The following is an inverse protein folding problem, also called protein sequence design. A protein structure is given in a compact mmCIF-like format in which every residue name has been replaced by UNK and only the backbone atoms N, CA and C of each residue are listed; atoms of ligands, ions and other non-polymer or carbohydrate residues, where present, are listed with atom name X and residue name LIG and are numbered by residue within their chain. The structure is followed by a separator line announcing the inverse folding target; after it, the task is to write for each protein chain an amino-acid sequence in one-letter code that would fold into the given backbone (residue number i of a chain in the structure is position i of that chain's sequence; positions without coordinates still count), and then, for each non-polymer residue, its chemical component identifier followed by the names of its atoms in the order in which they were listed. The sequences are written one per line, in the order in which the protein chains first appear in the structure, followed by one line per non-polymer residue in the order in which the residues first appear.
data_IF_903864816485
#
_entry.id   IF_903864816485
#
_cell.length_a   1.000
_cell.length_b   1.000
_cell.length_c   1.000
_cell.angle_alpha   90.00
_cell.angle_beta   90.00
_cell.angle_gamma   90.00
#
_symmetry.space_group_name_H-M   'P 1'
#
loop_
_entity.id
_entity.type
_entity.pdbx_description
1 polymer ?
#
# COMPACT_ATOMS: atom_id res chain seq x y z
N UNK A 1 22.10 34.29 -18.74
CA UNK A 1 22.59 34.88 -17.44
C UNK A 1 22.12 33.63 -17.12
N UNK A 2 23.58 32.81 -16.48
CA UNK A 2 23.52 31.73 -15.38
C UNK A 2 23.81 32.08 -13.32
N UNK A 3 23.20 33.02 -13.07
CA UNK A 3 23.42 33.45 -11.98
C UNK A 3 21.97 33.26 -11.46
N UNK A 4 21.30 32.41 -11.16
CA UNK A 4 20.73 31.97 -10.60
C UNK A 4 20.91 30.43 -10.66
N UNK A 5 20.26 29.69 -9.17
CA UNK A 5 20.45 28.37 -9.05
C UNK A 5 19.21 27.75 -9.51
N UNK A 6 17.87 28.18 -9.95
CA UNK A 6 17.10 27.64 -10.68
C UNK A 6 16.50 28.59 -11.98
N UNK A 7 15.80 28.10 -13.09
CA UNK A 7 15.46 28.22 -13.88
C UNK A 7 13.77 28.37 -14.29
N UNK A 8 13.69 29.34 -15.13
CA UNK A 8 12.13 29.12 -15.00
C UNK A 8 11.68 28.77 -15.86
N UNK A 9 10.36 27.78 -15.74
CA UNK A 9 10.01 26.76 -16.60
C UNK A 9 9.06 27.81 -17.52
N UNK A 10 10.08 27.05 -18.90
CA UNK A 10 9.05 27.95 -20.23
C UNK A 10 7.67 27.19 -20.89
N UNK A 11 7.68 25.91 -20.30
CA UNK A 11 6.97 24.95 -20.57
C UNK A 11 6.43 23.72 -20.02
N UNK A 12 5.63 23.27 -19.51
CA UNK A 12 5.28 21.58 -18.90
C UNK A 12 4.49 20.79 -19.85
N UNK A 13 5.18 19.77 -19.98
CA UNK A 13 4.48 18.32 -20.47
C UNK A 13 4.43 17.56 -19.80
N UNK A 14 3.66 16.98 -19.49
CA UNK A 14 2.94 15.57 -18.43
C UNK A 14 3.04 14.58 -19.41
N UNK A 15 3.75 12.93 -19.42
CA UNK A 15 3.97 12.45 -19.99
C UNK A 15 3.58 12.35 -22.35
N UNK A 16 4.50 13.01 -22.62
CA UNK A 16 4.45 13.14 -24.06
C UNK A 16 4.40 11.60 -24.90
N UNK A 17 3.83 12.02 -25.82
CA UNK A 17 4.12 10.66 -27.05
C UNK A 17 5.42 10.30 -27.37
N UNK A 18 5.86 9.00 -27.45
CA UNK A 18 7.34 8.63 -28.12
C UNK A 18 7.63 9.22 -29.21
N UNK A 19 7.74 10.03 -29.48
CA UNK A 19 7.90 10.74 -31.06
C UNK A 19 8.26 12.04 -29.85
N UNK A 20 7.20 12.65 -29.45
CA UNK A 20 7.90 13.99 -28.68
C UNK A 20 8.59 13.91 -27.46
N UNK A 21 8.63 12.80 -27.03
CA UNK A 21 9.74 12.62 -26.05
C UNK A 21 11.14 12.30 -26.56
N UNK A 22 11.28 11.78 -27.80
CA UNK A 22 12.74 11.88 -28.52
C UNK A 22 13.09 13.29 -28.80
N UNK A 23 11.84 13.69 -29.32
CA UNK A 23 12.47 15.36 -29.64
C UNK A 23 12.62 16.35 -28.36
N UNK A 24 12.54 15.86 -27.15
CA UNK A 24 13.15 16.50 -26.15
C UNK A 24 13.86 16.22 -25.61
N UNK A 25 14.41 14.41 -25.34
CA UNK A 25 15.47 14.25 -25.53
C UNK A 25 16.75 14.74 -26.19
N UNK A 26 16.35 14.84 -27.46
CA UNK A 26 17.19 15.31 -28.73
C UNK A 26 17.74 16.54 -28.90
N UNK A 27 16.75 17.48 -28.03
CA UNK A 27 17.13 19.31 -28.15
C UNK A 27 17.97 19.63 -26.99
N UNK A 28 17.98 18.46 -26.06
CA UNK A 28 19.02 18.77 -24.51
C UNK A 28 18.14 20.31 -23.79
N UNK A 29 17.07 20.70 -24.15
CA UNK A 29 16.33 21.84 -24.22
C UNK A 29 15.98 21.59 -22.55
N UNK A 30 15.39 20.13 -22.19
CA UNK A 30 14.30 19.74 -21.65
C UNK A 30 14.75 18.53 -20.25
N UNK A 31 14.12 18.71 -19.40
CA UNK A 31 14.73 17.90 -17.81
C UNK A 31 13.60 17.10 -17.77
N UNK A 32 13.83 16.03 -16.98
CA UNK A 32 12.88 15.05 -16.32
C UNK A 32 12.20 15.49 -14.96
N UNK A 33 10.94 15.84 -14.79
CA UNK A 33 10.31 15.82 -13.45
C UNK A 33 10.56 15.09 -12.42
N UNK A 34 11.04 15.33 -11.29
CA UNK A 34 11.06 14.55 -10.31
C UNK A 34 10.07 14.59 -9.57
N UNK A 35 8.61 14.72 -9.76
CA UNK A 35 7.45 14.98 -9.04
C UNK A 35 7.21 15.13 -7.58
N UNK A 36 8.71 15.98 -7.04
CA UNK A 36 8.88 16.73 -6.29
C UNK A 36 8.55 18.12 -6.62
N UNK A 37 7.38 19.19 -5.58
CA UNK A 37 7.16 20.38 -5.48
C UNK A 37 7.66 21.24 -4.41
N UNK A 38 7.84 21.98 -4.40
CA UNK A 38 8.07 23.05 -3.14
C UNK A 38 7.25 24.09 -3.75
N UNK A 39 6.59 25.07 -2.30
CA UNK A 39 5.59 25.54 -2.71
C UNK A 39 5.25 26.10 -1.58
N UNK A 40 4.25 27.60 -1.37
CA UNK A 40 4.36 27.77 0.04
C UNK A 40 2.49 27.53 -0.09
N UNK A 41 1.96 27.38 1.20
CA UNK A 41 -0.14 27.56 1.29
C UNK A 41 -0.51 28.54 0.09
N UNK A 42 0.33 30.03 0.41
CA UNK A 42 -0.30 30.69 -0.22
C UNK A 42 -0.17 30.39 -1.89
N UNK A 43 0.85 30.09 -2.17
CA UNK A 43 1.15 30.22 -3.69
C UNK A 43 0.14 29.01 -4.21
N UNK A 44 0.61 27.67 -3.50
CA UNK A 44 -0.38 26.52 -4.35
C UNK A 44 -2.44 26.77 -3.77
N UNK A 45 -2.42 27.64 -3.11
CA UNK A 45 -4.22 28.55 -3.03
C UNK A 45 -4.58 29.55 -4.12
N UNK A 46 -3.39 29.68 -4.46
CA UNK A 46 -3.72 30.65 -5.37
C UNK A 46 -3.83 29.98 -6.98
N UNK A 47 -3.04 29.00 -7.00
CA UNK A 47 -3.11 28.51 -8.47
C UNK A 47 -3.94 27.68 -8.21
N UNK A 48 -4.12 26.95 -7.45
CA UNK A 48 -5.44 26.07 -7.26
C UNK A 48 -7.01 26.60 -8.03
N UNK A 49 -7.28 28.26 -7.60
CA UNK A 49 -8.00 29.15 -7.65
C UNK A 49 -7.98 29.39 -9.05
N UNK A 50 -6.43 29.53 -9.88
CA UNK A 50 -6.73 29.76 -11.11
C UNK A 50 -7.30 28.84 -12.01
N UNK A 51 -6.21 27.39 -11.70
CA UNK A 51 -6.48 26.63 -13.03
C UNK A 51 -7.17 24.99 -12.25
N UNK A 52 -7.61 25.14 -10.97
CA UNK A 52 -8.55 24.15 -10.78
C UNK A 52 -9.28 24.27 -9.32
N UNK A 53 -10.24 25.59 -9.71
CA UNK A 53 -11.02 25.95 -8.70
C UNK A 53 -11.80 24.87 -7.83
N UNK A 54 -12.45 23.94 -8.71
CA UNK A 54 -12.95 22.78 -7.61
C UNK A 54 -11.78 22.45 -6.81
N UNK A 55 -11.18 22.09 -6.96
CA UNK A 55 -10.14 22.07 -5.49
C UNK A 55 -10.24 22.68 -4.72
N UNK A 56 -9.76 23.78 -4.75
CA UNK A 56 -9.91 25.13 -4.56
C UNK A 56 -10.83 25.17 -3.35
N UNK A 57 -11.99 25.38 -4.38
CA UNK A 57 -13.49 24.89 -2.81
C UNK A 57 -13.67 24.11 -1.98
N UNK A 58 -12.52 23.26 -1.76
CA UNK A 58 -12.86 22.22 -0.85
C UNK A 58 -11.46 22.57 0.39
N UNK A 59 -11.05 23.65 0.10
CA UNK A 59 -9.94 24.49 1.14
C UNK A 59 -11.45 25.16 2.34
N UNK A 60 -10.34 25.04 3.39
CA UNK A 60 -11.32 25.50 4.47
C UNK A 60 -12.92 25.13 5.06
N UNK A 61 -13.35 23.88 4.50
CA UNK A 61 -13.82 22.95 4.73
C UNK A 61 -13.68 22.46 6.10
N UNK A 62 -14.72 22.01 6.86
CA UNK A 62 -14.13 21.00 8.26
C UNK A 62 -13.98 19.94 7.10
N UNK A 63 -13.35 18.87 8.31
CA UNK A 63 -12.79 17.74 7.80
C UNK A 63 -14.12 16.81 6.69
N UNK A 64 -14.97 16.83 7.98
CA UNK A 64 -16.56 16.11 7.35
C UNK A 64 -17.00 16.42 6.24
N UNK A 65 -16.75 17.86 6.08
CA UNK A 65 -17.42 18.01 4.96
C UNK A 65 -16.24 17.59 3.53
N UNK A 66 -14.80 18.07 3.79
CA UNK A 66 -14.32 17.74 2.87
C UNK A 66 -14.30 16.32 2.46
N UNK A 67 -14.10 15.39 3.68
CA UNK A 67 -14.57 13.52 3.31
C UNK A 67 -15.82 13.85 2.49
N UNK A 68 -16.89 14.44 2.84
CA UNK A 68 -18.06 14.11 1.90
C UNK A 68 -18.09 14.41 0.47
N UNK A 69 -17.72 15.66 0.27
CA UNK A 69 -17.05 16.27 -0.74
C UNK A 69 -16.20 15.61 -2.29
N UNK A 70 -15.22 14.63 -1.36
CA UNK A 70 -13.62 14.28 -1.45
C UNK A 70 -14.23 13.39 -3.17
N UNK A 71 -15.79 12.48 -3.00
CA UNK A 71 -15.69 11.36 -3.85
C UNK A 71 -16.17 12.12 -5.35
N UNK A 72 -16.75 12.78 -4.98
CA UNK A 72 -16.90 14.19 -6.45
C UNK A 72 -16.04 15.08 -7.08
N UNK A 73 -14.88 14.94 -6.54
CA UNK A 73 -13.77 15.77 -6.92
C UNK A 73 -12.82 14.63 -8.17
N UNK A 74 -12.05 15.59 -9.41
CA UNK A 74 -12.18 14.52 -10.66
C UNK A 74 -10.67 13.83 -9.85
N UNK A 75 -10.36 12.74 -10.37
CA UNK A 75 -8.97 12.00 -9.79
C UNK A 75 -8.07 12.50 -11.31
N UNK A 76 -7.22 13.34 -10.85
CA UNK A 76 -6.45 14.16 -11.70
C UNK A 76 -5.34 14.92 -10.93
N UNK A 77 -3.61 14.93 -11.66
CA UNK A 77 -2.52 14.72 -10.97
C UNK A 77 -2.28 16.17 -11.11
N UNK A 78 -1.47 16.55 -10.47
CA UNK A 78 -0.96 17.88 -10.11
C UNK A 78 -0.09 18.54 -10.98
N UNK A 79 0.16 17.64 -11.90
CA UNK A 79 1.04 17.50 -13.30
C UNK A 79 -0.09 18.43 -14.30
N UNK A 80 -1.00 17.97 -14.34
CA UNK A 80 -1.79 18.03 -15.42
C UNK A 80 -2.99 19.45 -14.65
N UNK A 81 -3.28 19.14 -13.56
CA UNK A 81 -4.50 19.83 -12.73
C UNK A 81 -3.79 21.66 -13.05
N UNK A 82 -2.51 21.74 -12.68
CA UNK A 82 -1.90 22.76 -11.99
C UNK A 82 -0.45 22.83 -13.10
N UNK A 83 0.70 22.39 -13.38
CA UNK A 83 1.85 22.28 -13.95
C UNK A 83 2.12 22.76 -15.20
N UNK A 84 1.23 22.23 -15.77
CA UNK A 84 0.90 22.15 -17.45
C UNK A 84 0.31 23.66 -17.58
N UNK A 85 -0.48 24.18 -16.94
CA UNK A 85 -1.20 25.23 -17.29
C UNK A 85 -0.23 26.66 -16.06
N UNK A 86 0.64 26.06 -15.59
CA UNK A 86 0.60 27.60 -14.56
C UNK A 86 2.52 28.05 -15.34
N UNK A 87 2.01 29.57 -15.37
CA UNK A 87 3.04 30.49 -15.61
C UNK A 87 3.98 30.69 -14.60
N UNK A 88 3.78 30.42 -13.52
CA UNK A 88 4.71 30.65 -12.19
C UNK A 88 5.17 29.41 -12.21
N UNK A 89 6.08 28.52 -12.43
CA UNK A 89 7.04 27.74 -11.99
C UNK A 89 8.49 28.02 -12.12
N UNK A 90 8.85 27.85 -11.31
CA UNK A 90 10.74 27.64 -11.33
C UNK A 90 10.88 26.21 -10.86
N UNK A 91 12.16 25.96 -11.73
CA UNK A 91 12.94 24.31 -11.62
C UNK A 91 14.51 24.52 -10.95
N UNK A 92 14.42 23.53 -10.00
CA UNK A 92 16.03 23.27 -9.78
C UNK A 92 16.46 21.93 -10.37
N UNK A 93 17.86 22.32 -11.22
CA UNK A 93 18.41 20.97 -11.73
C UNK A 93 19.13 20.18 -10.81
N UNK A 94 19.04 18.72 -10.62
CA UNK A 94 19.59 17.82 -9.48
C UNK A 94 20.50 16.51 -10.16
N UNK A 95 21.70 16.66 -9.89
CA UNK A 95 22.20 15.25 -9.91
C UNK A 95 22.59 14.72 -8.72
N UNK A 96 21.54 13.83 -8.35
CA UNK A 96 21.15 12.57 -7.41
C UNK A 96 20.62 11.42 -7.59
N UNK A 97 21.24 10.52 -8.57
CA UNK A 97 20.92 9.37 -9.32
C UNK A 97 19.24 8.84 -8.47
N UNK A 98 18.28 9.69 -9.48
CA UNK A 98 16.79 9.64 -9.23
C UNK A 98 16.62 8.43 -9.72
N UNK A 99 15.21 7.66 -9.65
CA UNK A 99 14.60 6.84 -10.14
C UNK A 99 13.11 6.58 -9.87
N UNK A 100 11.95 6.67 -10.12
CA UNK A 100 10.65 6.57 -9.86
C UNK A 100 10.22 5.34 -9.60
N UNK A 101 10.64 4.16 -9.86
CA UNK A 101 10.89 3.11 -9.25
C UNK A 101 9.17 2.41 -9.67
N UNK A 102 9.17 2.84 -11.36
CA UNK A 102 8.01 2.20 -11.51
C UNK A 102 7.32 1.37 -12.08
N UNK A 103 8.50 0.10 -12.04
CA UNK A 103 8.26 -1.13 -12.83
C UNK A 103 9.22 -2.07 -11.88
N UNK A 104 8.91 -3.37 -12.14
CA UNK A 104 9.43 -4.82 -11.40
C UNK A 104 11.05 -4.50 -12.68
N UNK A 105 11.32 -4.32 -13.73
CA UNK A 105 12.76 -4.03 -14.60
C UNK A 105 13.70 -2.90 -13.66
N UNK A 106 12.62 -1.74 -13.40
CA UNK A 106 13.35 -0.37 -12.92
C UNK A 106 14.01 -0.97 -11.26
N UNK A 107 13.16 -1.98 -10.65
CA UNK A 107 13.57 -2.72 -9.31
C UNK A 107 14.86 -3.48 -9.86
N UNK A 108 14.72 -3.88 -10.68
CA UNK A 108 15.79 -5.36 -11.07
C UNK A 108 17.01 -4.59 -10.93
N UNK A 109 17.09 -3.58 -12.03
CA UNK A 109 18.35 -2.53 -12.06
C UNK A 109 18.68 -2.13 -10.70
N UNK A 110 17.68 -1.54 -9.91
CA UNK A 110 18.39 -1.02 -8.49
C UNK A 110 19.02 -2.06 -7.43
N UNK A 111 18.00 -3.15 -7.55
CA UNK A 111 18.77 -4.17 -6.68
C UNK A 111 19.85 -5.17 -7.36
N UNK A 112 20.12 -5.02 -8.53
CA UNK A 112 21.22 -5.60 -9.24
C UNK A 112 22.71 -4.89 -8.67
N UNK A 113 22.37 -3.77 -8.34
CA UNK A 113 23.86 -2.85 -8.08
C UNK A 113 24.09 -3.04 -6.25
N UNK A 114 22.74 -3.58 -5.56
CA UNK A 114 22.87 -3.97 -3.91
C UNK A 114 23.46 -5.42 -3.87
N UNK A 115 24.21 -5.75 -3.43
CA UNK A 115 24.73 -6.78 -2.57
C UNK A 115 23.89 -7.64 -2.30
N UNK A 116 22.55 -6.99 -2.70
CA UNK A 116 21.40 -7.76 -1.77
C UNK A 116 21.53 -9.38 -1.88
N UNK A 117 22.01 -10.47 -1.69
CA UNK A 117 21.75 -11.58 -1.89
C UNK A 117 20.49 -11.94 -0.91
N UNK A 118 19.50 -12.08 -2.12
CA UNK A 118 17.86 -12.87 -1.47
C UNK A 118 18.07 -14.30 -1.12
N UNK A 119 18.52 -14.68 0.25
CA UNK A 119 18.98 -15.77 0.53
C UNK A 119 18.53 -17.01 0.33
N UNK A 120 17.05 -16.97 -0.14
CA UNK A 120 16.19 -17.68 -0.57
C UNK A 120 16.22 -17.81 -2.35
N UNK A 121 16.48 -17.37 -3.03
CA UNK A 121 16.83 -17.98 -4.31
C UNK A 121 17.87 -18.79 -5.08
N UNK A 122 17.10 -20.11 -4.95
CA UNK A 122 18.34 -21.32 -5.82
C UNK A 122 17.75 -20.91 -7.94
N UNK A 123 18.93 -20.76 -8.04
CA UNK A 123 18.87 -20.46 -9.74
C UNK A 123 19.98 -21.46 -10.37
N UNK A 124 19.45 -22.57 -11.20
CA UNK A 124 20.20 -23.69 -11.72
C UNK A 124 20.02 -23.32 -13.35
N UNK A 125 21.14 -23.32 -14.47
CA UNK A 125 21.16 -22.94 -15.78
C UNK A 125 20.43 -21.93 -16.21
N UNK A 126 20.27 -20.68 -15.51
CA UNK A 126 19.43 -19.40 -15.71
C UNK A 126 20.51 -18.55 -15.84
N UNK A 127 19.74 -17.23 -16.82
CA UNK A 127 21.18 -16.11 -17.60
C UNK A 127 19.20 -14.96 -17.17
N UNK A 128 20.29 -14.03 -16.09
CA UNK A 128 19.82 -12.84 -16.25
C UNK A 128 18.22 -13.20 -15.62
N UNK A 129 18.11 -13.69 -14.19
CA UNK A 129 16.85 -13.83 -13.95
C UNK A 129 16.86 -13.10 -12.40
N UNK A 130 15.56 -12.00 -12.57
CA UNK A 130 15.40 -11.45 -11.08
C UNK A 130 14.30 -11.91 -10.87
N UNK A 131 14.49 -12.32 -9.28
CA UNK A 131 13.56 -12.82 -8.40
C UNK A 131 13.41 -12.30 -6.74
N UNK A 132 12.52 -11.54 -6.53
CA UNK A 132 11.67 -11.08 -5.24
C UNK A 132 10.90 -11.82 -4.50
N UNK A 133 11.00 -12.17 -3.28
CA UNK A 133 9.85 -12.62 -2.45
C UNK A 133 9.71 -12.13 -1.36
N UNK A 134 8.31 -11.48 -1.09
CA UNK A 134 8.05 -10.63 0.04
C UNK A 134 7.62 -11.58 1.46
N UNK A 135 7.32 -12.90 0.85
CA UNK A 135 7.16 -14.08 2.12
C UNK A 135 8.41 -14.75 2.68
N UNK A 136 9.36 -14.16 2.21
CA UNK A 136 10.54 -15.35 2.24
C UNK A 136 10.65 -16.75 1.81
N UNK A 137 9.61 -16.98 0.68
CA UNK A 137 9.41 -17.98 -0.09
C UNK A 137 10.73 -18.58 -0.33
N UNK A 138 11.26 -19.68 -0.64
CA UNK A 138 12.23 -20.38 -1.52
C UNK A 138 11.60 -20.51 -3.06
N UNK A 139 12.21 -19.90 -3.06
CA UNK A 139 12.51 -19.56 -5.09
C UNK A 139 13.14 -20.29 -5.85
N UNK A 140 12.76 -21.34 -6.61
CA UNK A 140 14.32 -22.38 -7.54
C UNK A 140 13.50 -21.89 -9.00
N UNK A 141 14.52 -21.47 -9.47
CA UNK A 141 14.47 -21.07 -11.40
C UNK A 141 15.32 -22.34 -12.04
N UNK A 142 15.34 -22.28 -13.07
CA UNK A 142 16.05 -23.74 -13.67
C UNK A 142 15.57 -23.58 -15.47
N UNK A 143 16.61 -23.22 -16.36
CA UNK A 143 17.12 -23.08 -17.76
C UNK A 143 16.11 -21.46 -17.85
N UNK A 144 15.95 -21.01 -17.26
CA UNK A 144 15.25 -19.63 -17.93
C UNK A 144 16.13 -18.55 -18.05
N UNK A 145 15.45 -17.89 -19.20
CA UNK A 145 16.33 -16.53 -19.25
C UNK A 145 15.60 -15.29 -19.37
N UNK A 146 15.50 -13.96 -18.82
CA UNK A 146 15.39 -12.98 -18.98
C UNK A 146 14.04 -12.89 -18.30
N UNK A 147 13.90 -13.07 -17.16
CA UNK A 147 12.27 -13.73 -16.71
C UNK A 147 12.45 -12.86 -14.87
N UNK A 148 11.44 -12.16 -14.79
CA UNK A 148 11.17 -11.27 -13.43
C UNK A 148 10.42 -12.31 -13.08
N UNK A 149 10.27 -13.02 -11.41
CA UNK A 149 9.22 -13.50 -10.59
C UNK A 149 9.28 -12.87 -9.45
N UNK A 150 8.60 -12.52 -9.49
CA UNK A 150 7.67 -12.06 -8.10
C UNK A 150 6.95 -12.65 -7.24
N UNK A 151 7.21 -12.81 -6.32
CA UNK A 151 6.36 -13.63 -5.33
C UNK A 151 5.37 -12.61 -3.77
N UNK A 152 4.63 -13.17 -3.61
CA UNK A 152 3.79 -12.27 -2.88
C UNK A 152 2.70 -12.97 -2.29
N UNK A 153 2.73 -13.53 -1.32
CA UNK A 153 2.07 -14.20 -0.40
C UNK A 153 1.08 -15.12 -0.99
N UNK A 154 0.13 -14.64 -1.21
CA UNK A 154 -1.01 -15.38 -2.41
C UNK A 154 -0.79 -15.67 -3.88
N UNK A 155 0.07 -15.07 -4.45
CA UNK A 155 0.19 -14.59 -5.07
C UNK A 155 1.70 -14.62 -6.10
N UNK A 156 1.95 -14.82 -7.53
CA UNK A 156 3.35 -15.14 -7.95
C UNK A 156 3.11 -14.47 -9.93
N UNK A 157 3.96 -13.67 -9.65
CA UNK A 157 3.83 -12.85 -10.72
C UNK A 157 5.33 -13.30 -11.45
N UNK A 158 5.12 -14.21 -12.63
CA UNK A 158 6.27 -14.55 -13.95
C UNK A 158 5.90 -14.03 -15.16
N UNK A 159 6.99 -13.24 -15.18
CA UNK A 159 6.70 -12.27 -16.76
C UNK A 159 8.48 -12.47 -17.31
N UNK A 160 8.62 -11.89 -18.47
CA UNK A 160 9.62 -11.35 -19.56
C UNK A 160 10.45 -10.45 -18.89
N UNK A 161 11.22 -9.94 -18.85
CA UNK A 161 12.18 -8.61 -18.71
C UNK A 161 11.81 -7.55 -19.93
N UNK A 162 12.24 -6.45 -19.56
CA UNK A 162 11.68 -4.93 -20.46
C UNK A 162 10.26 -5.25 -21.24
N UNK A 163 9.16 -5.89 -20.56
CA UNK A 163 7.85 -6.14 -20.57
C UNK A 163 7.22 -5.23 -19.42
N UNK A 164 7.97 -5.22 -18.55
CA UNK A 164 6.98 -4.81 -16.60
C UNK A 164 6.37 -3.63 -17.08
N UNK A 165 6.11 -2.60 -17.72
CA UNK A 165 5.89 -1.03 -17.73
C UNK A 165 4.59 -1.33 -18.29
N UNK A 166 4.00 -1.95 -19.03
CA UNK A 166 2.58 -2.11 -19.81
C UNK A 166 2.41 -3.71 -19.43
N UNK A 167 3.07 -4.83 -19.30
CA UNK A 167 2.85 -6.32 -18.90
C UNK A 167 2.04 -6.13 -17.58
N UNK A 168 2.47 -5.32 -16.62
CA UNK A 168 1.76 -5.55 -15.32
C UNK A 168 0.45 -5.00 -15.07
N UNK A 169 0.48 -4.06 -16.08
CA UNK A 169 -0.70 -2.66 -16.38
C UNK A 169 -2.18 -3.55 -16.86
N UNK A 170 -1.79 -4.41 -17.89
CA UNK A 170 -2.47 -5.49 -18.53
C UNK A 170 -2.91 -6.23 -17.61
N UNK A 171 -2.19 -7.49 -16.93
CA UNK A 171 -2.51 -8.53 -16.15
C UNK A 171 -3.07 -7.91 -15.03
N UNK A 172 -2.86 -6.74 -14.59
CA UNK A 172 -4.16 -6.59 -13.03
C UNK A 172 -5.52 -5.60 -14.13
N UNK A 173 -5.34 -5.26 -15.34
CA UNK A 173 -6.77 -4.55 -15.63
C UNK A 173 -7.48 -6.07 -16.03
N UNK A 174 -6.71 -7.68 -16.44
CA UNK A 174 -7.27 -8.90 -16.78
C UNK A 174 -7.92 -9.14 -15.52
N UNK A 175 -7.04 -8.92 -14.48
CA UNK A 175 -7.45 -9.72 -13.05
C UNK A 175 -8.86 -8.76 -12.52
N UNK A 176 -9.05 -7.68 -12.53
CA UNK A 176 -9.75 -6.10 -12.04
C UNK A 176 -10.88 -7.10 -13.33
N UNK A 177 -11.50 -7.63 -14.53
CA UNK A 177 -12.35 -8.00 -15.08
C UNK A 177 -12.73 -9.26 -14.71
N UNK A 178 -11.80 -10.21 -14.23
CA UNK A 178 -12.39 -11.36 -14.23
C UNK A 178 -12.39 -11.61 -12.57
N UNK A 179 -12.80 -10.52 -11.63
CA UNK A 179 -12.75 -10.54 -10.35
C UNK A 179 -11.68 -11.85 -9.52
N UNK A 180 -10.83 -11.68 -9.76
CA UNK A 180 -9.74 -11.94 -9.09
C UNK A 180 -9.49 -12.10 -7.49
N UNK A 181 -9.95 -12.25 -6.29
CA UNK A 181 -9.97 -11.81 -5.16
C UNK A 181 -8.46 -11.31 -4.64
N UNK A 182 -7.41 -11.64 -4.98
CA UNK A 182 -6.20 -11.07 -4.69
C UNK A 182 -5.86 -9.90 -5.12
N UNK A 183 -6.54 -9.53 -5.86
CA UNK A 183 -6.52 -8.16 -6.35
C UNK A 183 -7.47 -7.09 -4.93
N UNK A 184 -8.40 -7.31 -4.34
CA UNK A 184 -9.43 -6.91 -3.62
C UNK A 184 -8.81 -7.11 -2.55
N UNK A 185 -8.08 -8.04 -1.66
CA UNK A 185 -8.29 -8.95 -0.72
C UNK A 185 -6.30 -8.43 -0.26
N UNK A 186 -6.48 -7.02 0.35
CA UNK A 186 -5.25 -7.01 1.22
C UNK A 186 -5.29 -8.23 2.27
N UNK A 187 -3.69 -8.73 2.26
CA UNK A 187 -3.12 -9.81 2.92
C UNK A 187 -2.73 -9.15 4.09
N UNK A 188 -2.26 -8.01 3.81
CA UNK A 188 -1.74 -7.38 5.14
C UNK A 188 -2.88 -6.10 5.21
N UNK A 189 -3.32 -5.90 6.60
CA UNK A 189 -4.39 -4.47 7.00
C UNK A 189 -3.64 -4.14 7.74
N UNK A 190 -3.36 -2.92 7.57
CA UNK A 190 -2.78 -1.34 8.75
C UNK A 190 -4.38 -1.13 9.08
N UNK A 191 -4.30 -0.70 10.44
CA UNK A 191 -5.07 0.14 11.36
C UNK A 191 -4.42 1.36 12.45
N UNK A 192 -4.83 2.09 13.05
CA UNK A 192 -4.95 2.67 14.01
C UNK A 192 -3.53 1.93 14.95
N UNK A 193 -4.82 1.21 15.41
CA UNK A 193 -4.00 0.27 16.39
C UNK A 193 -3.19 -0.83 16.38
N UNK A 194 -2.28 -1.11 15.23
CA UNK A 194 -1.85 -1.60 14.46
C UNK A 194 -2.07 -2.76 12.93
N UNK A 195 -2.19 -3.68 13.04
CA UNK A 195 -2.33 -4.43 11.86
C UNK A 195 -2.94 -6.09 11.57
N UNK A 196 -3.20 -6.32 11.16
CA UNK A 196 -3.78 -7.75 10.40
C UNK A 196 -3.54 -8.43 9.64
N UNK A 197 -2.88 -9.37 9.44
CA UNK A 197 -2.69 -10.34 8.12
C UNK A 197 -3.47 -12.07 7.90
N UNK A 198 -3.87 -11.85 7.51
CA UNK A 198 -4.45 -13.35 6.60
C UNK A 198 -3.37 -14.28 6.20
N UNK A 199 -3.53 -15.41 6.78
CA UNK A 199 -2.54 -16.22 6.71
C UNK A 199 -3.14 -17.59 6.09
N UNK A 200 -4.65 -17.95 6.56
CA UNK A 200 -5.17 -19.33 6.07
C UNK A 200 -6.79 -18.44 5.93
N UNK A 201 -7.15 -18.71 4.75
CA UNK A 201 -8.50 -18.54 4.19
C UNK A 201 -9.20 -19.65 3.76
N UNK A 202 -10.27 -20.37 4.22
CA UNK A 202 -11.48 -21.43 3.94
C UNK A 202 -12.70 -21.54 3.62
N UNK A 203 -13.52 -22.30 3.21
CA UNK A 203 -14.80 -22.17 3.37
C UNK A 203 -15.41 -21.91 4.81
N UNK A 204 -14.54 -22.42 5.55
CA UNK A 204 -15.17 -22.52 7.20
C UNK A 204 -14.86 -21.89 7.84
N UNK A 205 -13.32 -21.68 7.55
CA UNK A 205 -12.50 -20.83 8.45
C UNK A 205 -11.22 -19.77 7.97
N UNK A 206 -10.99 -18.71 8.86
CA UNK A 206 -10.11 -17.94 8.17
C UNK A 206 -9.07 -17.61 9.47
N UNK A 207 -8.16 -17.62 9.03
CA UNK A 207 -6.47 -17.46 10.31
C UNK A 207 -5.99 -15.91 10.19
N UNK A 208 -5.93 -15.66 10.98
CA UNK A 208 -5.57 -14.60 11.41
C UNK A 208 -4.16 -13.76 12.26
N UNK A 209 -3.20 -13.18 11.58
CA UNK A 209 -2.19 -13.06 12.67
C UNK A 209 -2.26 -11.55 13.15
N UNK A 210 -2.81 -10.70 14.49
CA UNK A 210 -3.16 -9.78 14.32
C UNK A 210 -1.63 -9.20 15.25
N UNK A 211 -0.89 -7.79 15.04
CA UNK A 211 -0.07 -6.80 15.33
C UNK A 211 -0.89 -5.94 16.36
N UNK A 212 -0.55 -6.08 17.87
CA UNK A 212 -1.81 -4.61 18.11
C UNK A 212 -0.21 -4.03 18.55
N UNK A 213 -0.37 -2.58 18.31
CA UNK A 213 0.77 -1.65 18.93
C UNK A 213 0.76 -1.39 20.49
N UNK A 214 1.49 -1.05 21.26
CA UNK A 214 1.69 -0.59 22.40
C UNK A 214 0.90 0.64 22.40
N UNK A 215 0.04 -0.05 23.84
CA UNK A 215 -1.32 1.03 24.73
C UNK A 215 -2.90 0.70 23.55
N UNK A 216 -2.61 0.57 22.63
CA UNK A 216 -3.88 0.64 21.84
C UNK A 216 -4.37 -0.75 22.11
N UNK A 217 -5.92 -0.52 21.52
CA UNK A 217 -7.17 -1.98 21.28
C UNK A 217 -7.89 -2.21 20.07
N UNK A 218 -8.20 -2.86 19.75
CA UNK A 218 -9.02 -3.53 19.03
C UNK A 218 -10.63 -2.64 19.41
N UNK A 219 -11.58 -2.51 18.26
CA UNK A 219 -12.90 -1.62 19.44
C UNK A 219 -14.05 -3.12 19.97
N UNK A 220 -14.58 -2.89 20.87
CA UNK A 220 -15.44 -4.11 21.32
C UNK A 220 -16.33 -4.03 20.12
N UNK A 221 -16.68 -5.17 20.20
CA UNK A 221 -17.16 -6.03 19.05
C UNK A 221 -17.62 -7.15 19.56
N UNK A 222 -18.92 -8.21 18.60
CA UNK A 222 -19.09 -9.06 18.47
C UNK A 222 -19.78 -9.73 17.20
N UNK A 223 -19.80 -10.89 16.62
CA UNK A 223 -19.46 -11.44 15.60
C UNK A 223 -20.87 -12.18 15.43
N UNK A 224 -21.69 -12.33 14.62
CA UNK A 224 -23.55 -13.36 15.12
C UNK A 224 -23.20 -15.00 14.03
N UNK A 225 -22.24 -15.02 13.01
CA UNK A 225 -22.14 -16.07 12.35
C UNK A 225 -20.74 -16.65 12.64
N UNK A 226 -19.88 -16.52 13.72
CA UNK A 226 -18.61 -16.94 13.83
C UNK A 226 -18.24 -16.77 15.13
N UNK A 227 -17.21 -17.97 15.37
CA UNK A 227 -16.43 -18.23 16.73
C UNK A 227 -15.30 -17.79 16.51
N UNK A 228 -14.37 -17.36 17.29
CA UNK A 228 -12.89 -17.40 17.31
C UNK A 228 -12.26 -18.08 18.42
N UNK A 229 -10.98 -18.60 17.96
CA UNK A 229 -9.97 -19.03 18.76
C UNK A 229 -9.04 -17.37 19.26
N UNK A 230 -7.94 -17.46 20.19
CA UNK A 230 -7.02 -16.45 20.15
C UNK A 230 -6.04 -17.03 20.71
N UNK A 231 -5.06 -17.03 20.70
CA UNK A 231 -3.46 -17.75 20.79
C UNK A 231 -2.57 -16.36 21.21
N UNK A 232 -1.90 -15.97 22.20
CA UNK A 232 -1.00 -15.18 22.27
C UNK A 232 0.35 -16.15 22.29
N UNK A 233 1.11 -15.24 20.94
CA UNK A 233 1.95 -15.90 20.71
C UNK A 233 3.02 -14.96 21.19
N UNK A 234 3.05 -13.68 21.20
CA UNK A 234 4.15 -12.37 21.92
C UNK A 234 3.70 -11.56 22.74
N UNK A 235 3.86 -11.18 23.93
CA UNK A 235 3.54 -10.32 24.91
C UNK A 235 2.44 -10.71 25.73
N UNK A 236 1.47 -9.79 25.96
CA UNK A 236 0.84 -9.58 27.19
C UNK A 236 -0.70 -9.20 26.68
N UNK A 237 -1.80 -9.71 26.52
CA UNK A 237 -2.67 -9.30 26.05
C UNK A 237 -4.12 -9.11 27.25
N UNK A 238 -4.63 -7.83 27.51
CA UNK A 238 -5.85 -8.45 27.97
C UNK A 238 -7.35 -7.92 27.20
N UNK A 239 -7.90 -9.29 28.08
CA UNK A 239 -8.91 -9.78 26.74
C UNK A 239 -10.48 -9.31 27.68
N UNK A 240 -11.43 -8.93 26.93
CA UNK A 240 -12.92 -8.80 27.14
C UNK A 240 -13.45 -10.26 26.55
N UNK A 241 -14.05 -10.82 27.14
CA UNK A 241 -15.25 -12.08 26.67
C UNK A 241 -16.18 -12.48 26.85
N UNK A 242 -17.15 -11.40 27.41
CA UNK A 242 -18.53 -11.09 27.37
C UNK A 242 -18.38 -10.28 29.01
N UNK A 243 -18.60 -11.10 29.76
CA UNK A 243 -18.78 -10.28 31.07
C UNK A 243 -17.60 -10.14 31.69
N UNK A 244 -16.45 -11.27 31.10
CA UNK A 244 -15.04 -11.07 31.81
C UNK A 244 -14.39 -10.75 30.95
N UNK A 245 -13.06 -10.22 32.12
CA UNK A 245 -11.91 -9.30 31.79
C UNK A 245 -10.62 -10.19 32.58
N UNK A 246 -10.10 -10.46 31.65
CA UNK A 246 -8.57 -10.81 31.99
C UNK A 246 -7.44 -10.74 31.19
N UNK A 247 -6.38 -11.62 31.53
CA UNK A 247 -5.11 -11.46 31.06
C UNK A 247 -4.24 -12.28 30.43
N UNK A 248 -4.50 -12.41 29.14
CA UNK A 248 -3.50 -13.70 28.72
C UNK A 248 -2.15 -13.37 28.28
N UNK A 249 -0.81 -14.15 29.00
CA UNK A 249 0.72 -14.17 28.17
C UNK A 249 0.96 -15.19 27.13
N UNK A 250 1.80 -14.99 26.81
CA UNK A 250 2.39 -16.02 25.68
C UNK A 250 1.93 -17.45 25.65
N UNK A 251 1.37 -17.88 24.76
CA UNK A 251 1.25 -19.68 24.47
C UNK A 251 -0.38 -19.52 25.20
N UNK A 252 -0.62 -18.50 26.11
CA UNK A 252 -2.17 -18.90 26.37
C UNK A 252 -3.03 -18.25 25.35
N UNK A 253 -4.57 -19.08 25.74
CA UNK A 253 -5.68 -18.96 24.49
C UNK A 253 -6.80 -18.32 25.58
N UNK A 254 -7.54 -18.03 24.39
CA UNK A 254 -9.22 -18.27 25.20
C UNK A 254 -9.81 -18.67 23.37
N UNK A 255 -11.07 -18.65 23.86
CA UNK A 255 -12.06 -19.37 22.98
C UNK A 255 -13.06 -17.60 23.25
N UNK A 256 -13.60 -17.54 21.83
CA UNK A 256 -14.91 -16.59 22.05
C UNK A 256 -16.28 -16.86 21.20
N UNK A 257 -16.89 -17.19 22.32
CA UNK A 257 -18.41 -17.85 21.65
C UNK A 257 -18.77 -16.92 20.57
N UNK A 258 -20.14 -17.39 19.00
CA UNK A 258 -20.78 -16.35 19.20
C UNK A 258 -21.44 -15.57 19.49
N UNK A 259 -22.18 -14.62 19.80
CA UNK A 259 -22.99 -13.72 20.02
C UNK A 259 -22.01 -13.11 21.12
N UNK A 260 -20.52 -13.27 21.62
CA UNK A 260 -20.65 -12.43 22.96
C UNK A 260 -19.19 -11.61 22.38
N UNK A 261 -19.54 -10.19 22.84
CA UNK A 261 -18.99 -9.13 22.89
C UNK A 261 -17.58 -9.39 23.57
N UNK A 262 -16.37 -9.50 22.59
CA UNK A 262 -15.20 -8.87 22.78
C UNK A 262 -14.23 -8.31 22.37
N UNK A 263 -13.16 -8.08 23.47
CA UNK A 263 -11.51 -6.75 22.80
C UNK A 263 -10.64 -7.49 23.53
N UNK A 264 -9.58 -7.06 22.62
CA UNK A 264 -8.54 -7.45 22.59
C UNK A 264 -7.56 -5.98 22.94
N UNK A 265 -6.81 -5.47 23.77
CA UNK A 265 -5.98 -4.79 24.45
C UNK A 265 -4.64 -5.15 24.75
N UNK A 266 -3.58 -4.30 23.89
CA UNK A 266 -1.99 -4.53 24.60
C UNK A 266 -1.64 -3.67 25.44
N UNK A 267 -1.60 -4.15 26.74
CA UNK A 267 -1.30 -3.06 27.92
C UNK A 267 0.22 -3.00 28.14
N UNK A 268 1.16 -3.91 26.98
CA UNK A 268 2.49 -4.01 27.47
C UNK A 268 3.14 -2.71 26.30
N UNK A 269 4.86 -2.40 27.09
CA UNK A 269 5.15 -1.60 25.81
C UNK A 269 6.20 -2.10 23.99
N UNK A 270 5.84 -3.29 23.89
CA UNK A 270 5.89 -3.78 22.59
C UNK A 270 5.07 -4.42 22.02
N UNK A 271 4.90 -4.75 21.04
CA UNK A 271 4.38 -5.45 20.00
C UNK A 271 3.35 -6.36 20.19
N UNK A 272 1.80 -6.99 20.63
CA UNK A 272 1.08 -7.68 21.12
C UNK A 272 1.25 -8.62 19.70
N UNK A 273 1.89 -9.68 19.36
CA UNK A 273 1.12 -10.70 18.42
C UNK A 273 0.43 -12.06 18.67
N UNK A 274 -0.93 -12.19 17.51
CA UNK A 274 -2.08 -13.01 18.23
C UNK A 274 -2.54 -13.52 17.26
N UNK A 275 -2.39 -14.83 17.13
CA UNK A 275 -3.53 -15.49 16.25
C UNK A 275 -5.16 -16.08 16.66
N UNK A 276 -5.61 -15.82 15.46
CA UNK A 276 -6.90 -15.69 15.44
C UNK A 276 -7.29 -17.37 14.46
N UNK A 277 -8.21 -17.73 14.92
CA UNK A 277 -9.28 -18.82 14.54
C UNK A 277 -10.15 -18.65 14.24
N UNK A 278 -11.14 -18.00 13.36
CA UNK A 278 -12.56 -17.97 13.31
C UNK A 278 -12.96 -18.85 12.24
N UNK A 279 -14.38 -19.21 13.04
CA UNK A 279 -14.98 -20.80 12.37
C UNK A 279 -16.37 -20.30 12.13
N UNK A 280 -16.86 -20.57 11.05
CA UNK A 280 -18.00 -20.53 10.91
C UNK A 280 -18.86 -20.32 9.59
N UNK A 281 -19.85 -20.27 9.44
CA UNK A 281 -20.60 -20.19 8.15
C UNK A 281 -20.68 -18.44 7.09
N UNK A 282 -20.18 -18.04 8.08
CA UNK A 282 -19.68 -16.34 7.46
C UNK A 282 -18.58 -15.70 7.90
N UNK A 283 -17.79 -14.94 7.20
CA UNK A 283 -16.53 -14.48 7.82
C UNK A 283 -16.34 -13.60 8.02
N UNK A 284 -16.74 -12.90 6.44
CA UNK A 284 -16.44 -11.82 6.42
C UNK A 284 -16.89 -10.44 7.15
N UNK A 285 -16.48 -9.06 6.99
CA UNK A 285 -16.29 -8.10 8.04
C UNK A 285 -17.87 -7.36 8.31
N UNK A 286 -18.81 -7.69 7.13
CA UNK A 286 -20.10 -7.37 7.62
C UNK A 286 -20.86 -7.85 8.90
N UNK A 287 -20.18 -8.94 9.04
CA UNK A 287 -20.88 -9.83 10.27
C UNK A 287 -20.53 -9.06 11.50
N UNK A 288 -19.47 -7.95 11.78
CA UNK A 288 -19.44 -6.99 12.84
C UNK A 288 -19.84 -6.12 13.58
N UNK A 289 -20.65 -6.44 14.78
CA UNK A 289 -21.46 -5.37 15.56
C UNK A 289 -20.32 -4.85 16.61
N UNK A 290 -19.87 -3.28 16.19
CA UNK A 290 -19.23 -2.61 17.03
C UNK A 290 -19.76 -1.61 18.60
N UNK A 291 -19.45 -1.94 19.47
CA UNK A 291 -20.11 -0.80 20.21
C UNK A 291 -19.25 0.27 21.12
N UNK A 292 -17.82 0.32 20.77
CA UNK A 292 -16.98 0.98 21.04
C UNK A 292 -15.47 0.99 20.29
N UNK A 293 -15.78 2.31 19.25
CA UNK A 293 -14.59 2.43 18.24
C UNK A 293 -13.71 4.00 19.04
N UNK A 294 -12.03 3.55 18.90
CA UNK A 294 -11.72 4.73 19.58
C UNK A 294 -11.49 5.13 18.25
N UNK A 295 -11.82 5.01 17.30
CA UNK A 295 -10.74 4.99 15.75
C UNK A 295 -12.44 5.88 14.60
N UNK A 296 -13.55 5.98 15.17
CA UNK A 296 -14.55 6.67 14.43
C UNK A 296 -14.85 5.57 13.45
N UNK A 297 -14.64 4.16 13.31
CA UNK A 297 -15.19 3.19 12.10
C UNK A 297 -16.88 2.55 12.65
N UNK A 298 -17.82 2.72 12.00
CA UNK A 298 -18.92 2.13 11.88
C UNK A 298 -19.25 0.69 12.32
#
# INVERSE_FOLDING_TARGET
DKSSDYCKVSAFKEKPDLKTAEEFFQSGQYLWNAGMYLFSIKTLCSELEKHASEFHASFGKSFEAFLDGFKNLPAISIDYAISEKSDNIIMFEGDFGWSDIGSFDALAEILKKTKDKNPKHVSVDCENVFVHSASDGLIVTSGLKDVIVIENNDSILVQKMGESDSGVKKVVEYLKEKKYPELSDDIVVYRPWGKYEVLIEGKNHKVKKFTVYPGESLSLQMHKRRAEHWVVVRGTANIVNGEKSFTLHESESTFIPRETKHRISNPGKTNLEIIEVQTGDYLEEDDIVRFEDSYGRK
#
